data_IF_829171465007
#
_entry.id   IF_829171465007
#
_cell.length_a   1.000
_cell.length_b   1.000
_cell.length_c   1.000
_cell.angle_alpha   90.00
_cell.angle_beta   90.00
_cell.angle_gamma   90.00
#
_symmetry.space_group_name_H-M   'P 1'
#
loop_
_entity.id
_entity.type
_entity.pdbx_description
1 polymer ?
#
# COMPACT_ATOMS: atom_id res chain seq x y z
N UNK A 1 8.93 42.54 19.48
CA UNK A 1 8.89 42.75 18.14
C UNK A 1 8.12 42.07 17.72
N UNK A 2 6.89 42.58 17.11
CA UNK A 2 5.67 41.81 16.65
C UNK A 2 6.51 41.56 15.23
N UNK A 3 6.23 40.14 14.75
CA UNK A 3 6.94 39.13 13.45
C UNK A 3 5.77 39.45 12.34
N UNK A 4 4.72 39.88 13.12
CA UNK A 4 2.98 40.59 11.65
C UNK A 4 3.77 41.24 10.73
N UNK A 5 4.56 42.29 10.48
CA UNK A 5 4.73 43.12 9.22
C UNK A 5 5.92 42.17 8.46
N UNK A 6 6.79 41.09 8.81
CA UNK A 6 7.45 40.44 8.51
C UNK A 6 6.61 39.52 7.69
N UNK A 7 5.74 38.69 7.99
CA UNK A 7 4.93 37.75 7.32
C UNK A 7 3.95 38.67 6.60
N UNK A 8 3.54 39.90 5.83
CA UNK A 8 3.06 40.67 5.13
C UNK A 8 3.89 40.75 4.35
N UNK A 9 5.14 41.37 4.20
CA UNK A 9 6.20 41.51 3.43
C UNK A 9 6.58 40.51 2.72
N UNK A 10 6.69 39.42 3.34
CA UNK A 10 7.08 37.48 2.15
C UNK A 10 5.91 37.64 1.74
N UNK A 11 4.79 37.33 2.49
CA UNK A 11 3.43 37.30 1.95
C UNK A 11 3.05 37.90 0.50
N UNK A 12 3.44 38.97 0.23
CA UNK A 12 3.10 39.93 -0.96
C UNK A 12 4.61 39.60 -1.63
N UNK A 13 5.92 39.62 -1.10
CA UNK A 13 6.80 38.76 -2.00
C UNK A 13 6.73 37.81 -3.02
N UNK A 14 5.75 36.65 -1.98
CA UNK A 14 5.32 35.30 -2.38
C UNK A 14 4.22 35.58 -3.33
N UNK A 15 3.69 36.50 -3.77
CA UNK A 15 2.65 36.97 -4.47
C UNK A 15 3.20 37.74 -5.82
N UNK A 16 4.27 38.12 -5.68
CA UNK A 16 5.25 38.53 -6.51
C UNK A 16 5.92 37.34 -7.40
N UNK A 17 5.66 36.76 -7.01
CA UNK A 17 6.48 35.14 -7.45
C UNK A 17 5.60 34.33 -8.23
N UNK A 18 4.45 34.06 -7.45
CA UNK A 18 3.35 33.46 -8.00
C UNK A 18 2.21 34.45 -7.94
N UNK A 19 1.52 34.97 -9.10
CA UNK A 19 0.74 35.96 -9.15
C UNK A 19 -0.97 35.51 -8.41
N UNK A 20 -1.69 35.98 -7.46
CA UNK A 20 -2.90 35.24 -6.57
C UNK A 20 -4.08 34.84 -7.81
N UNK A 21 -3.30 35.85 -8.94
CA UNK A 21 -4.81 35.21 -10.20
C UNK A 21 -4.43 33.69 -10.48
N UNK A 22 -3.21 33.22 -10.33
CA UNK A 22 -2.90 31.84 -10.81
C UNK A 22 -3.26 30.99 -9.26
N UNK A 23 -2.60 31.52 -8.36
CA UNK A 23 -2.61 30.68 -6.99
C UNK A 23 -3.01 31.30 -5.53
N UNK A 24 -4.53 31.59 -5.73
CA UNK A 24 -5.07 31.96 -4.39
C UNK A 24 -4.68 31.70 -3.07
N UNK A 25 -4.17 30.43 -3.18
CA UNK A 25 -4.06 30.04 -1.72
C UNK A 25 -2.97 29.47 -1.44
N UNK A 26 -1.95 29.35 0.02
CA UNK A 26 -0.77 29.03 -0.07
C UNK A 26 -0.19 27.60 -0.41
N UNK A 27 -1.24 26.81 -0.03
CA UNK A 27 -1.22 25.46 -0.80
C UNK A 27 -0.64 25.31 -2.87
N UNK A 28 -1.54 26.07 -2.86
CA UNK A 28 -1.90 26.32 -4.50
C UNK A 28 -0.21 26.92 -5.27
N UNK A 29 0.14 28.03 -4.07
CA UNK A 29 1.34 28.64 -4.52
C UNK A 29 2.48 27.72 -4.52
N UNK A 30 2.82 27.08 -3.42
CA UNK A 30 3.73 26.06 -3.08
C UNK A 30 3.75 25.07 -4.31
N UNK A 31 2.48 24.49 -4.77
CA UNK A 31 2.43 23.31 -5.63
C UNK A 31 2.85 24.36 -6.64
N UNK A 32 2.37 25.69 -7.33
CA UNK A 32 3.18 26.22 -8.49
C UNK A 32 4.21 26.70 -8.35
N UNK A 33 4.99 26.66 -7.56
CA UNK A 33 6.30 27.25 -7.57
C UNK A 33 7.08 25.75 -7.54
N UNK A 34 6.75 24.85 -7.39
CA UNK A 34 7.42 23.76 -6.98
C UNK A 34 7.59 22.77 -8.63
N UNK A 35 6.38 23.32 -9.42
CA UNK A 35 5.74 22.52 -10.93
C UNK A 35 6.89 23.38 -11.43
N UNK A 36 7.04 24.88 -11.75
CA UNK A 36 8.24 25.30 -11.99
C UNK A 36 9.44 25.32 -12.21
N UNK A 37 9.80 24.95 -11.06
CA UNK A 37 11.03 24.43 -10.65
C UNK A 37 11.11 22.98 -10.34
N UNK A 38 10.32 21.83 -11.12
CA UNK A 38 10.31 20.49 -10.97
C UNK A 38 11.82 20.22 -11.48
N UNK A 39 12.34 18.71 -10.24
CA UNK A 39 13.61 18.40 -10.34
C UNK A 39 15.05 19.11 -9.85
N UNK A 40 14.37 20.32 -9.16
CA UNK A 40 15.38 21.34 -8.86
C UNK A 40 15.51 21.71 -7.16
N UNK A 41 16.34 21.08 -6.58
CA UNK A 41 16.37 21.94 -4.93
C UNK A 41 15.92 23.26 -4.74
N UNK A 42 15.16 22.43 -3.54
CA UNK A 42 14.29 24.29 -3.50
C UNK A 42 14.65 24.43 -2.13
N UNK A 43 15.07 25.35 -1.19
CA UNK A 43 15.22 25.60 0.08
C UNK A 43 14.20 25.98 0.94
N UNK A 44 14.13 25.47 2.22
CA UNK A 44 12.95 25.60 3.21
C UNK A 44 12.48 27.62 3.15
N UNK A 45 13.28 27.96 3.09
CA UNK A 45 13.41 29.54 3.22
C UNK A 45 12.68 30.20 1.53
N UNK A 46 12.94 29.71 0.65
CA UNK A 46 12.17 29.95 -0.76
C UNK A 46 11.08 29.63 -0.20
N UNK A 47 10.54 28.12 0.14
CA UNK A 47 8.78 28.16 0.04
C UNK A 47 8.23 28.79 1.14
N UNK A 48 8.91 29.22 2.53
CA UNK A 48 8.16 29.54 3.39
C UNK A 48 8.04 31.65 2.49
N UNK A 49 8.90 31.75 1.98
CA UNK A 49 8.51 33.04 1.05
C UNK A 49 7.08 32.98 0.49
N UNK A 50 7.77 31.82 -0.33
CA UNK A 50 6.25 31.37 -1.40
C UNK A 50 4.94 31.32 -1.05
N UNK A 51 5.12 30.28 0.24
CA UNK A 51 3.72 30.26 1.14
C UNK A 51 2.97 31.86 1.52
N UNK A 52 3.66 32.67 2.15
CA UNK A 52 3.50 33.68 3.39
C UNK A 52 2.60 33.36 4.24
N UNK A 53 3.49 32.11 4.74
CA UNK A 53 2.78 31.60 5.96
C UNK A 53 3.62 31.06 6.74
N UNK A 54 3.51 30.72 7.97
CA UNK A 54 4.24 30.28 9.02
C UNK A 54 4.19 28.61 8.78
N UNK A 55 2.74 28.01 9.02
CA UNK A 55 3.38 26.73 8.79
C UNK A 55 2.68 26.10 7.25
N UNK A 56 4.05 26.51 6.44
CA UNK A 56 3.92 26.25 5.22
C UNK A 56 4.32 24.83 4.93
N UNK A 57 5.31 23.75 6.31
CA UNK A 57 5.35 22.22 6.06
C UNK A 57 4.28 21.20 6.13
N UNK A 58 2.84 22.49 7.01
CA UNK A 58 1.74 21.69 6.76
C UNK A 58 1.56 20.88 5.35
N UNK A 59 1.38 22.58 4.72
CA UNK A 59 1.03 22.56 3.33
C UNK A 59 1.54 21.25 2.74
N UNK A 60 2.63 21.48 2.43
CA UNK A 60 4.29 20.13 2.05
C UNK A 60 3.61 18.77 2.03
N UNK A 61 3.03 18.90 3.34
CA UNK A 61 2.41 17.56 3.85
C UNK A 61 1.53 16.75 3.13
N UNK A 62 0.44 18.31 2.76
CA UNK A 62 -0.68 17.70 2.56
C UNK A 62 -0.52 17.36 1.14
N UNK A 63 0.22 18.20 0.42
CA UNK A 63 0.03 17.98 -1.17
C UNK A 63 0.74 16.45 -1.13
N UNK A 64 1.70 16.09 -0.25
CA UNK A 64 2.30 15.17 -0.49
C UNK A 64 1.08 13.61 -0.26
N UNK A 65 0.41 13.82 0.92
CA UNK A 65 -0.06 12.90 2.10
C UNK A 65 -1.83 12.87 0.87
N UNK A 66 -2.38 14.19 0.71
CA UNK A 66 -3.51 14.25 0.33
C UNK A 66 -3.87 14.50 -1.44
N UNK A 67 -2.64 14.77 -1.98
CA UNK A 67 -2.57 15.44 -3.51
C UNK A 67 -1.99 14.26 -3.97
N UNK A 68 -1.14 13.53 -3.37
CA UNK A 68 -0.25 12.27 -3.95
C UNK A 68 0.72 12.72 -4.63
N UNK A 69 1.28 14.06 -4.26
CA UNK A 69 2.72 14.63 -5.06
C UNK A 69 4.47 14.13 -4.48
N UNK A 70 4.51 13.56 -5.35
CA UNK A 70 5.68 13.34 -5.00
C UNK A 70 7.42 14.19 -4.69
N UNK A 71 7.14 15.01 -3.25
CA UNK A 71 7.96 15.92 -2.93
C UNK A 71 8.87 14.90 -1.74
N UNK A 72 9.92 15.55 -2.18
CA UNK A 72 11.09 14.52 -1.55
C UNK A 72 11.52 15.65 -0.23
N UNK A 73 12.03 15.66 0.70
CA UNK A 73 12.75 16.27 1.76
C UNK A 73 13.91 15.87 2.03
N UNK A 74 15.04 16.63 2.32
CA UNK A 74 16.70 16.17 1.72
C UNK A 74 16.96 15.19 3.03
N UNK A 75 16.12 15.22 4.31
CA UNK A 75 16.18 13.81 5.25
C UNK A 75 15.88 13.14 4.47
N UNK A 76 14.21 12.55 3.75
CA UNK A 76 13.84 12.00 3.27
C UNK A 76 14.80 11.04 1.98
N UNK A 77 15.43 11.85 1.63
CA UNK A 77 16.44 11.94 0.27
C UNK A 77 17.55 11.20 0.25
N UNK A 78 18.21 11.32 1.64
CA UNK A 78 19.59 10.66 2.35
C UNK A 78 18.89 9.45 2.79
N UNK A 79 18.08 8.84 2.95
CA UNK A 79 17.09 8.10 3.31
C UNK A 79 17.38 6.84 2.26
N UNK A 80 16.72 7.28 1.28
CA UNK A 80 16.79 6.70 -0.15
C UNK A 80 17.84 6.41 -0.33
N UNK A 81 19.00 7.12 -0.65
CA UNK A 81 20.32 7.04 -1.02
C UNK A 81 21.39 6.14 0.07
N UNK A 82 20.75 6.18 1.03
CA UNK A 82 21.71 4.82 2.27
C UNK A 82 20.76 3.73 1.95
N UNK A 83 19.43 3.14 1.75
CA UNK A 83 18.59 2.10 1.48
C UNK A 83 18.87 2.07 0.05
N UNK A 84 19.49 2.31 -0.97
CA UNK A 84 19.98 2.06 -2.15
C UNK A 84 21.66 1.12 -2.78
N UNK A 85 22.12 1.80 -1.46
CA UNK A 85 23.68 1.27 -1.05
C UNK A 85 23.82 0.00 -1.10
N UNK A 86 22.27 -0.98 -0.71
CA UNK A 86 22.05 -2.16 -0.04
C UNK A 86 21.01 -2.99 -1.11
N UNK A 87 20.82 -2.64 -2.50
CA UNK A 87 19.25 -3.30 -3.31
C UNK A 87 19.32 -2.84 -4.66
N UNK A 88 19.04 -3.26 -6.13
CA UNK A 88 19.42 -2.59 -7.53
C UNK A 88 19.14 -1.50 -7.33
N UNK A 89 19.94 -0.16 -8.09
CA UNK A 89 19.59 1.12 -7.79
C UNK A 89 18.40 1.38 -8.96
N UNK A 90 17.35 2.02 -8.38
CA UNK A 90 16.29 2.85 -9.19
C UNK A 90 16.22 3.88 -9.27
N UNK A 91 17.63 4.71 -8.42
CA UNK A 91 17.83 6.33 -8.54
C UNK A 91 18.49 6.56 -10.09
N UNK A 92 18.25 7.89 -11.09
CA UNK A 92 19.32 7.86 -11.57
C UNK A 92 20.62 8.54 -11.16
N UNK A 93 21.79 8.04 -11.57
CA UNK A 93 22.82 8.69 -11.19
C UNK A 93 22.80 10.75 -10.65
N UNK A 94 22.01 10.98 -11.79
CA UNK A 94 22.15 12.41 -11.11
C UNK A 94 21.08 13.01 -10.08
N UNK A 95 20.27 12.60 -10.04
CA UNK A 95 19.11 12.44 -8.62
C UNK A 95 20.26 12.35 -7.41
N UNK A 96 20.67 10.61 -7.19
CA UNK A 96 21.73 10.73 -6.31
C UNK A 96 22.69 11.34 -5.91
N UNK A 97 23.26 12.32 -7.16
CA UNK A 97 24.18 13.34 -6.84
C UNK A 97 23.23 14.47 -6.48
N UNK A 98 22.27 15.10 -6.90
CA UNK A 98 21.12 16.57 -6.01
C UNK A 98 20.65 15.84 -4.85
N UNK A 99 20.51 14.94 -4.59
CA UNK A 99 19.79 14.06 -3.21
C UNK A 99 21.35 14.49 -2.20
N UNK A 100 22.05 14.09 -2.88
CA UNK A 100 23.73 14.01 -1.24
C UNK A 100 23.85 15.61 -0.71
N UNK A 101 23.67 16.94 -1.95
CA UNK A 101 23.65 18.16 -1.60
C UNK A 101 22.87 18.83 -0.64
N UNK A 102 21.27 18.55 -0.44
CA UNK A 102 20.07 18.89 0.24
C UNK A 102 20.58 18.46 1.47
N UNK A 103 19.88 19.64 2.11
CA UNK A 103 19.96 20.11 3.34
C UNK A 103 18.45 19.45 3.91
N UNK A 104 18.85 19.01 5.10
CA UNK A 104 17.50 17.97 5.54
C UNK A 104 15.95 18.50 5.23
N UNK A 105 16.34 20.39 5.55
CA UNK A 105 14.96 21.09 5.48
C UNK A 105 14.90 21.22 4.02
N UNK A 106 15.03 21.21 3.25
CA UNK A 106 15.48 21.15 1.83
C UNK A 106 14.05 20.37 0.94
N UNK A 107 13.51 20.72 0.03
CA UNK A 107 12.83 20.23 -0.86
C UNK A 107 12.59 20.12 -2.33
N UNK A 108 12.18 18.74 -2.98
CA UNK A 108 12.83 18.31 -4.37
C UNK A 108 11.36 17.58 -4.67
N UNK A 109 11.13 17.97 -5.89
CA UNK A 109 9.30 18.18 -6.58
C UNK A 109 10.23 16.45 -7.56
N UNK A 110 9.79 15.30 -7.30
CA UNK A 110 10.72 14.43 -8.75
C UNK A 110 9.58 14.06 -9.45
N UNK A 111 8.47 14.19 -9.76
CA UNK A 111 7.47 14.14 -10.84
C UNK A 111 6.72 15.44 -10.70
N UNK A 112 6.14 15.71 -12.37
CA UNK A 112 5.49 16.51 -12.26
C UNK A 112 3.63 16.50 -12.64
N UNK A 113 3.44 14.87 -12.14
CA UNK A 113 2.09 14.41 -12.37
C UNK A 113 1.74 13.92 -10.53
N UNK A 114 0.79 14.17 -10.53
CA UNK A 114 0.36 13.54 -8.74
C UNK A 114 0.15 12.14 -8.54
N UNK A 115 0.54 11.44 -8.05
CA UNK A 115 -0.12 10.06 -8.07
C UNK A 115 -1.84 10.11 -7.47
N UNK A 116 -2.49 9.87 -8.23
CA UNK A 116 -3.59 9.84 -7.83
C UNK A 116 -4.45 8.62 -6.68
N UNK A 117 -3.15 7.40 -7.02
CA UNK A 117 -3.82 6.50 -6.48
C UNK A 117 -3.31 6.31 -4.63
N UNK A 118 -2.39 7.01 -4.68
CA UNK A 118 -1.66 7.54 -3.33
C UNK A 118 -2.19 7.97 -2.52
N UNK A 119 -3.06 9.24 -3.27
CA UNK A 119 -3.71 10.36 -2.75
C UNK A 119 -4.88 9.45 -2.76
N UNK A 120 -5.76 8.66 -3.11
CA UNK A 120 -6.74 7.64 -2.95
C UNK A 120 -6.75 6.89 -1.97
N UNK A 121 -5.99 6.62 -1.84
CA UNK A 121 -5.23 5.57 -0.57
C UNK A 121 -5.05 6.07 0.65
N UNK A 122 -4.81 7.08 0.21
CA UNK A 122 -4.18 7.88 1.56
C UNK A 122 -6.04 8.69 2.46
N UNK A 123 -6.62 8.88 1.41
CA UNK A 123 -8.17 9.41 2.22
C UNK A 123 -8.97 8.62 2.51
N UNK A 124 -8.73 6.95 1.63
CA UNK A 124 -9.28 5.77 2.86
C UNK A 124 -8.94 5.52 3.62
N UNK A 125 -7.56 5.16 3.71
CA UNK A 125 -6.72 5.16 5.56
C UNK A 125 -6.84 6.27 6.45
N UNK A 126 -7.31 7.21 6.07
CA UNK A 126 -7.33 8.07 7.12
C UNK A 126 -8.72 8.28 7.50
N UNK A 127 -9.86 8.12 6.60
CA UNK A 127 -11.37 7.81 6.64
C UNK A 127 -11.78 6.40 7.58
N UNK A 128 -10.75 5.23 7.14
CA UNK A 128 -11.23 4.20 8.17
C UNK A 128 -10.79 4.77 9.35
N UNK A 129 -9.12 4.85 9.55
CA UNK A 129 -8.31 5.03 10.90
C UNK A 129 -9.15 6.20 12.24
N UNK A 130 -10.28 7.25 11.19
CA UNK A 130 -11.03 7.82 12.10
C UNK A 130 -12.41 7.34 12.70
N UNK A 131 -12.63 5.75 12.30
CA UNK A 131 -13.75 5.41 12.29
C UNK A 131 -13.56 4.79 14.67
N UNK A 132 -14.78 4.57 14.56
CA UNK A 132 -14.94 3.85 16.10
C UNK A 132 -15.14 2.74 15.80
N UNK A 133 -14.57 1.53 15.66
CA UNK A 133 -14.67 0.12 15.59
C UNK A 133 -13.55 -0.47 15.69
N UNK A 134 -13.18 -1.12 15.94
CA UNK A 134 -12.12 -2.88 16.51
C UNK A 134 -10.98 -2.76 15.56
N UNK A 135 -9.95 -2.89 15.53
CA UNK A 135 -8.49 -2.95 15.04
C UNK A 135 -9.05 -4.02 13.55
N UNK A 136 -9.38 -4.84 13.95
CA UNK A 136 -10.10 -5.69 12.65
C UNK A 136 -10.69 -5.40 11.66
N UNK A 137 -11.89 -4.88 12.36
CA UNK A 137 -12.84 -4.12 11.77
C UNK A 137 -12.12 -2.80 10.52
N UNK A 138 -11.08 -2.43 11.12
CA UNK A 138 -10.64 -1.35 10.36
C UNK A 138 -9.82 -1.94 9.03
N UNK A 139 -8.64 -3.22 9.53
CA UNK A 139 -7.52 -3.63 8.38
C UNK A 139 -8.50 -4.33 7.39
N UNK A 140 -9.71 -4.79 7.79
CA UNK A 140 -10.56 -5.87 6.78
C UNK A 140 -11.24 -4.74 5.95
N UNK A 141 -11.51 -3.30 6.16
CA UNK A 141 -12.05 -2.20 5.08
C UNK A 141 -11.12 -1.75 4.79
N UNK A 142 -9.86 -1.72 5.04
CA UNK A 142 -9.27 -1.17 4.44
C UNK A 142 -8.52 -1.78 2.98
N UNK A 143 -8.72 -3.39 3.41
CA UNK A 143 -8.40 -4.63 2.45
C UNK A 143 -9.36 -4.50 1.41
N UNK A 144 -10.30 -4.44 1.81
CA UNK A 144 -11.69 -4.31 1.01
C UNK A 144 -11.70 -3.35 -0.08
N UNK A 145 -11.60 -2.03 0.58
CA UNK A 145 -11.48 -0.57 -0.16
C UNK A 145 -9.93 -1.11 -1.33
N UNK A 146 -9.47 -2.05 -1.46
CA UNK A 146 -7.68 -2.37 -2.08
C UNK A 146 -7.60 -3.77 -2.82
N UNK A 147 -9.00 -4.67 -2.92
CA UNK A 147 -9.65 -6.03 -3.23
C UNK A 147 -8.27 -6.33 -4.77
N UNK A 148 -7.19 -7.17 -4.64
CA UNK A 148 -6.30 -7.30 -5.34
C UNK A 148 -5.26 -6.34 -5.74
N UNK A 149 -5.00 -5.73 -5.00
CA UNK A 149 -4.26 -4.42 -4.88
C UNK A 149 -3.14 -5.13 -3.20
N UNK A 150 -1.53 -4.74 -3.76
CA UNK A 150 -0.96 -4.88 -2.81
C UNK A 150 -1.23 -3.76 -1.81
N UNK A 151 -0.79 -4.44 -0.44
CA UNK A 151 -1.14 -3.42 0.91
C UNK A 151 -0.18 -3.87 1.46
N UNK A 152 0.97 -2.68 2.38
CA UNK A 152 2.16 -2.83 2.92
C UNK A 152 1.44 -2.68 4.34
N UNK A 153 2.27 -3.57 5.00
CA UNK A 153 2.19 -3.64 6.53
C UNK A 153 2.37 -2.07 6.98
N UNK A 154 3.00 -1.18 6.80
CA UNK A 154 2.99 0.33 7.53
C UNK A 154 1.47 1.06 7.07
N UNK A 155 0.53 0.87 5.93
CA UNK A 155 -1.06 1.28 5.99
C UNK A 155 -1.71 0.71 6.64
N UNK A 156 -1.50 -0.64 7.09
CA UNK A 156 -2.16 -1.26 8.21
C UNK A 156 -1.51 -1.31 9.16
N UNK A 157 -0.83 -0.65 9.76
CA UNK A 157 -0.59 -0.30 10.92
C UNK A 157 -0.81 1.30 11.09
N UNK A 158 -0.82 2.19 10.48
CA UNK A 158 -1.62 3.12 10.08
C UNK A 158 -3.19 3.14 10.55
N UNK A 159 -3.46 2.20 10.07
CA UNK A 159 -5.38 2.53 9.90
C UNK A 159 -5.50 0.93 10.77
N UNK A 160 -4.46 0.72 11.86
CA UNK A 160 -4.80 -0.18 13.10
C UNK A 160 -4.38 0.88 14.26
N UNK A 161 -4.47 2.36 13.70
CA UNK A 161 -3.97 3.23 15.11
C UNK A 161 -3.06 2.89 16.02
N UNK A 162 -2.10 2.48 14.92
CA UNK A 162 -0.36 1.78 15.50
C UNK A 162 -0.59 0.74 16.35
N UNK A 163 -1.87 -0.10 16.61
CA UNK A 163 -1.83 -0.88 17.80
C UNK A 163 -1.13 -1.92 16.86
N UNK A 164 -0.21 -2.56 18.24
CA UNK A 164 0.88 -3.79 17.91
C UNK A 164 0.23 -4.85 18.03
N UNK A 165 -1.22 -5.81 17.98
CA UNK A 165 -1.27 -6.37 17.67
C UNK A 165 -2.19 -6.98 16.08
N UNK A 166 -2.31 -5.84 15.50
CA UNK A 166 -3.04 -5.54 14.17
C UNK A 166 -2.50 -6.93 13.04
N UNK A 167 -0.53 -7.56 13.09
CA UNK A 167 -0.53 -8.88 12.27
C UNK A 167 -1.04 -10.34 12.78
N UNK A 168 -1.78 -9.91 13.76
CA UNK A 168 -2.55 -10.98 14.56
C UNK A 168 -4.03 -11.06 14.24
N UNK A 169 -4.88 -10.10 14.11
CA UNK A 169 -5.74 -9.75 13.41
C UNK A 169 -5.67 -10.06 11.65
N UNK A 170 -4.82 -9.54 11.40
CA UNK A 170 -4.67 -10.18 9.57
C UNK A 170 -4.52 -11.96 9.57
N UNK A 171 -4.06 -12.47 10.74
CA UNK A 171 -3.87 -13.93 10.38
C UNK A 171 -5.16 -14.29 11.15
N UNK A 172 -5.80 -14.05 11.95
CA UNK A 172 -7.39 -14.18 11.97
C UNK A 172 -8.36 -13.91 10.92
N UNK A 173 -8.47 -13.14 10.28
CA UNK A 173 -8.98 -12.51 9.27
C UNK A 173 -8.62 -13.70 7.87
N UNK A 174 -7.70 -14.40 8.45
CA UNK A 174 -7.68 -15.58 6.90
C UNK A 174 -7.59 -16.98 7.39
N UNK A 175 -7.33 -16.95 9.26
CA UNK A 175 -7.20 -18.27 9.57
C UNK A 175 -8.61 -18.72 10.00
N UNK A 176 -9.28 -18.21 11.25
CA UNK A 176 -10.55 -17.95 11.32
C UNK A 176 -11.77 -17.69 10.59
N UNK A 177 -11.53 -16.55 10.02
CA UNK A 177 -12.55 -15.59 9.23
C UNK A 177 -12.42 -15.65 7.85
N UNK A 178 -11.49 -16.90 7.00
CA UNK A 178 -11.99 -17.37 6.39
C UNK A 178 -11.65 -16.10 4.93
N UNK A 179 -10.96 -15.52 4.98
CA UNK A 179 -10.91 -14.29 4.03
C UNK A 179 -9.42 -14.84 3.13
N UNK A 180 -9.76 -14.21 1.71
CA UNK A 180 -8.60 -14.68 0.99
C UNK A 180 -7.37 -13.84 0.77
N UNK A 181 -6.52 -13.83 2.17
CA UNK A 181 -5.70 -12.76 2.50
C UNK A 181 -4.29 -13.28 1.81
N UNK A 182 -3.71 -13.06 0.92
CA UNK A 182 -2.33 -13.60 0.67
C UNK A 182 -1.28 -12.62 0.88
N UNK A 183 -0.01 -13.43 0.86
CA UNK A 183 1.09 -13.10 1.31
C UNK A 183 2.14 -13.94 0.48
N UNK A 184 3.63 -13.44 1.16
CA UNK A 184 4.95 -14.44 0.58
C UNK A 184 4.11 -15.68 0.60
N UNK A 185 4.23 -16.11 1.89
CA UNK A 185 4.02 -17.65 2.41
C UNK A 185 2.97 -18.49 2.34
N UNK A 186 1.55 -17.25 2.29
CA UNK A 186 0.37 -18.05 1.92
C UNK A 186 -0.50 -17.58 0.63
N UNK A 187 0.25 -18.05 -0.64
CA UNK A 187 -0.47 -17.89 -1.91
C UNK A 187 0.58 -17.07 -3.00
N UNK A 188 1.39 -16.07 -2.64
CA UNK A 188 1.66 -14.94 -3.53
C UNK A 188 3.11 -15.08 -2.78
N UNK A 189 4.01 -15.84 -3.77
CA UNK A 189 5.08 -16.14 -3.28
C UNK A 189 5.90 -14.70 -3.89
N UNK A 190 5.78 -14.60 -4.91
CA UNK A 190 5.70 -12.90 -5.94
C UNK A 190 5.85 -11.88 -4.77
N UNK A 191 5.35 -12.01 -4.10
CA UNK A 191 5.00 -10.61 -3.09
C UNK A 191 6.36 -10.68 -2.28
N UNK A 192 7.14 -8.99 -1.73
CA UNK A 192 7.23 -8.98 -0.58
C UNK A 192 7.03 -9.07 0.72
N UNK A 193 8.48 -9.35 1.62
CA UNK A 193 7.68 -9.53 3.14
C UNK A 193 6.98 -8.25 3.68
N UNK A 194 6.13 -8.88 4.18
CA UNK A 194 5.15 -7.07 5.01
C UNK A 194 4.17 -6.88 3.87
N UNK A 195 3.93 -7.48 3.06
CA UNK A 195 2.82 -6.95 1.72
C UNK A 195 1.89 -8.14 1.43
N UNK A 196 0.41 -7.73 1.67
CA UNK A 196 -0.74 -8.39 1.61
C UNK A 196 -1.46 -7.70 0.81
N UNK A 197 -2.31 -9.12 0.18
CA UNK A 197 -3.01 -8.63 -0.79
C UNK A 197 -4.60 -9.61 -0.42
N UNK A 198 -5.50 -9.13 -0.61
CA UNK A 198 -7.17 -9.19 -0.37
C UNK A 198 -7.35 -10.07 -1.83
N UNK A 199 -7.45 -10.98 -2.07
CA UNK A 199 -7.46 -11.80 -3.54
C UNK A 199 -9.12 -11.37 -4.21
N UNK A 200 -10.05 -11.38 -3.12
CA UNK A 200 -11.26 -11.43 -3.15
C UNK A 200 -12.23 -10.72 -2.14
N UNK A 201 -13.57 -10.14 -2.42
CA UNK A 201 -13.99 -9.39 -1.36
C UNK A 201 -15.26 -10.77 -1.02
N UNK A 202 -14.64 -11.90 -0.99
CA UNK A 202 -15.41 -13.10 -0.56
C UNK A 202 -14.75 -13.70 0.39
N UNK A 203 -15.46 -13.97 1.78
CA UNK A 203 -15.21 -14.75 2.73
C UNK A 203 -15.72 -16.53 2.54
N UNK A 204 -14.56 -17.43 2.96
CA UNK A 204 -14.87 -18.53 2.80
C UNK A 204 -15.75 -19.30 3.72
N UNK A 205 -16.96 -19.58 2.98
CA UNK A 205 -17.91 -20.89 3.48
C UNK A 205 -17.25 -21.75 4.95
N UNK A 206 -18.53 -21.43 5.60
CA UNK A 206 -17.68 -21.40 6.87
C UNK A 206 -17.42 -22.92 7.68
N UNK A 207 -17.72 -23.93 6.73
CA UNK A 207 -16.49 -25.42 6.99
C UNK A 207 -15.32 -25.14 6.16
N UNK A 208 -14.69 -24.28 5.31
CA UNK A 208 -13.42 -24.65 4.87
C UNK A 208 -12.90 -23.16 5.58
N UNK A 209 -13.31 -22.81 6.52
CA UNK A 209 -12.62 -21.68 7.35
C UNK A 209 -11.30 -22.82 8.51
N UNK A 210 -10.76 -21.87 9.18
CA UNK A 210 -9.75 -22.48 10.03
C UNK A 210 -8.80 -23.84 9.77
N UNK A 211 -8.24 -23.39 8.58
CA UNK A 211 -7.01 -24.01 8.32
C UNK A 211 -5.92 -23.29 8.68
N UNK A 212 -5.01 -23.74 9.58
CA UNK A 212 -4.05 -23.16 10.14
C UNK A 212 -2.71 -22.68 8.99
N UNK A 213 -2.22 -21.42 9.70
CA UNK A 213 -1.37 -20.75 8.87
C UNK A 213 -0.43 -21.81 8.19
N UNK A 214 0.38 -22.63 9.02
CA UNK A 214 1.12 -23.81 9.10
C UNK A 214 1.14 -24.95 7.96
N UNK A 215 -0.36 -25.56 8.30
CA UNK A 215 -0.88 -26.15 7.10
C UNK A 215 -0.83 -25.73 6.11
N UNK A 216 -1.75 -24.30 5.83
CA UNK A 216 -1.76 -23.66 4.24
C UNK A 216 -0.48 -23.71 3.62
N UNK A 217 0.69 -23.23 4.16
CA UNK A 217 2.15 -22.97 3.69
C UNK A 217 2.21 -24.22 3.48
N UNK A 218 2.47 -25.22 4.31
CA UNK A 218 2.96 -26.84 3.89
C UNK A 218 2.28 -26.81 2.11
N UNK A 219 0.89 -26.92 2.37
CA UNK A 219 0.46 -27.62 1.13
C UNK A 219 0.75 -26.67 -0.31
N UNK A 220 0.41 -25.59 -0.02
CA UNK A 220 0.79 -24.76 -0.92
C UNK A 220 2.43 -25.09 -1.39
N UNK A 221 3.03 -24.79 -0.53
CA UNK A 221 4.48 -25.23 -0.86
C UNK A 221 5.01 -26.80 -1.51
N UNK A 222 4.08 -27.41 -0.87
CA UNK A 222 4.16 -28.80 -1.98
C UNK A 222 3.70 -28.93 -3.49
N UNK A 223 2.71 -28.04 -3.15
CA UNK A 223 1.64 -28.34 -4.47
C UNK A 223 2.58 -26.99 -5.82
N UNK A 224 3.60 -26.26 -5.17
CA UNK A 224 4.89 -25.32 -5.56
C UNK A 224 3.66 -23.94 -6.38
N UNK A 225 2.88 -23.70 -5.70
CA UNK A 225 1.83 -22.49 -5.78
C UNK A 225 1.54 -22.50 -6.97
N UNK A 226 0.79 -23.70 -7.37
CA UNK A 226 0.10 -23.90 -8.46
C UNK A 226 -1.25 -24.97 -8.41
N UNK A 227 -1.87 -24.42 -8.87
CA UNK A 227 -3.49 -25.36 -8.92
C UNK A 227 -3.14 -26.92 -9.78
N UNK A 228 -3.23 -27.67 -8.93
CA UNK A 228 -2.97 -29.10 -9.24
C UNK A 228 -3.85 -29.55 -10.32
N UNK A 229 -5.01 -29.56 -10.63
CA UNK A 229 -5.70 -29.52 -11.86
C UNK A 229 -5.36 -28.75 -13.02
N UNK A 230 -4.79 -27.67 -13.09
CA UNK A 230 -4.89 -26.91 -14.40
C UNK A 230 -3.43 -26.12 -14.62
N UNK A 231 -2.77 -26.43 -12.93
CA UNK A 231 -1.60 -25.91 -13.47
C UNK A 231 -1.35 -24.44 -13.27
N UNK A 232 -2.53 -23.69 -13.44
CA UNK A 232 -2.49 -22.23 -12.98
C UNK A 232 -1.81 -21.75 -12.46
N UNK A 233 -0.72 -20.60 -12.00
CA UNK A 233 -0.09 -20.19 -10.86
C UNK A 233 -0.22 -18.23 -11.40
N UNK A 234 0.13 -17.87 -10.24
CA UNK A 234 0.02 -16.33 -10.07
C UNK A 234 1.30 -15.50 -11.47
N UNK A 235 1.86 -16.07 -11.55
CA UNK A 235 2.88 -16.34 -12.75
C UNK A 235 2.24 -15.77 -14.19
N UNK A 236 1.05 -16.67 -14.40
CA UNK A 236 0.29 -16.43 -15.35
C UNK A 236 -0.88 -15.56 -15.29
N UNK A 237 -1.04 -14.49 -14.34
CA UNK A 237 -1.84 -14.02 -13.51
C UNK A 237 -2.08 -12.57 -14.70
N UNK A 238 -2.88 -11.85 -14.57
CA UNK A 238 -2.87 -10.39 -15.10
C UNK A 238 -4.10 -9.76 -15.05
N UNK A 239 -4.49 -8.46 -14.88
CA UNK A 239 -5.54 -7.92 -14.62
C UNK A 239 -7.29 -8.14 -14.32
N UNK A 240 -7.14 -8.87 -15.86
CA UNK A 240 -8.48 -9.62 -16.45
C UNK A 240 -8.61 -10.97 -15.92
N UNK A 241 -7.61 -11.34 -15.01
CA UNK A 241 -8.01 -12.75 -14.68
C UNK A 241 -8.14 -12.97 -13.09
N UNK A 242 -9.97 -13.20 -12.72
CA UNK A 242 -9.65 -13.16 -11.37
C UNK A 242 -9.28 -14.34 -10.26
N UNK A 243 -8.86 -15.07 -10.98
CA UNK A 243 -8.13 -16.50 -10.16
C UNK A 243 -6.97 -16.12 -9.31
N UNK A 244 -7.28 -16.92 -7.88
CA UNK A 244 -6.33 -16.90 -7.21
C UNK A 244 -6.28 -18.53 -6.45
N UNK A 245 -5.32 -18.67 -5.79
CA UNK A 245 -5.08 -19.88 -5.63
C UNK A 245 -6.02 -20.60 -4.35
N UNK A 246 -6.85 -21.64 -3.87
CA UNK A 246 -7.33 -21.31 -2.54
C UNK A 246 -7.21 -23.24 -1.70
N UNK A 247 -7.29 -23.72 -1.00
CA UNK A 247 -6.69 -25.04 -0.39
C UNK A 247 -8.49 -25.50 -0.43
N UNK A 248 -8.43 -26.59 -0.75
CA UNK A 248 -9.85 -27.45 -1.06
C UNK A 248 -9.45 -28.53 -0.19
N UNK A 249 -10.73 -29.10 0.72
CA UNK A 249 -10.49 -30.74 1.51
C UNK A 249 -10.81 -31.49 0.46
N UNK A 250 -10.25 -32.46 -0.19
CA UNK A 250 -10.57 -33.90 -0.64
C UNK A 250 -11.62 -34.38 -0.23
N UNK A 251 -11.74 -34.84 1.06
CA UNK A 251 -12.57 -35.12 2.53
C UNK A 251 -13.38 -34.06 2.71
N UNK A 252 -14.32 -33.40 3.10
CA UNK A 252 -15.00 -32.04 2.99
C UNK A 252 -14.77 -32.25 4.51
N UNK A 253 -14.45 -31.13 5.43
CA UNK A 253 -14.53 -31.11 6.76
C UNK A 253 -15.93 -31.44 7.25
N UNK A 254 -16.81 -30.87 7.00
CA UNK A 254 -18.08 -31.43 7.53
C UNK A 254 -18.64 -32.61 7.44
N UNK A 255 -17.84 -33.48 6.67
CA UNK A 255 -17.62 -34.74 6.47
C UNK A 255 -16.46 -35.27 7.37
N UNK A 256 -16.19 -34.98 8.10
CA UNK A 256 -14.68 -34.91 9.20
C UNK A 256 -13.87 -35.35 8.89
N UNK A 257 -13.58 -34.48 7.62
CA UNK A 257 -12.17 -34.29 6.96
C UNK A 257 -11.09 -33.60 7.90
N UNK A 258 -10.03 -34.19 7.84
CA UNK A 258 -9.03 -33.30 8.53
C UNK A 258 -8.19 -32.08 8.07
N UNK A 259 -8.04 -31.35 8.85
CA UNK A 259 -7.37 -30.33 8.58
C UNK A 259 -5.38 -30.55 8.48
N UNK A 260 -5.06 -31.64 7.51
CA UNK A 260 -4.08 -32.01 7.13
C UNK A 260 -3.31 -32.05 5.83
N UNK A 261 -2.16 -31.73 5.65
CA UNK A 261 -1.37 -31.86 4.26
C UNK A 261 -2.00 -32.80 3.14
N UNK A 262 -2.62 -34.00 3.60
CA UNK A 262 -2.89 -34.93 3.14
C UNK A 262 -4.28 -34.85 2.59
N UNK A 263 -5.32 -34.39 3.61
CA UNK A 263 -6.69 -34.11 3.02
C UNK A 263 -6.79 -32.55 2.02
N UNK A 264 -5.51 -31.89 2.35
CA UNK A 264 -5.53 -30.82 1.34
C UNK A 264 -5.39 -30.32 -0.06
N UNK A 265 -5.85 -29.68 -0.75
CA UNK A 265 -5.36 -29.98 -2.28
C UNK A 265 -5.41 -28.42 -2.74
N UNK A 266 -4.14 -27.72 -3.62
CA UNK A 266 -4.17 -26.23 -3.92
C UNK A 266 -4.54 -26.42 -5.32
N UNK A 267 -5.79 -25.55 -5.45
CA UNK A 267 -6.89 -25.08 -6.55
C UNK A 267 -6.45 -23.73 -6.68
N UNK A 268 -7.03 -23.34 -8.14
CA UNK A 268 -7.67 -21.71 -8.50
C UNK A 268 -8.86 -21.68 -8.08
N UNK A 269 -9.01 -20.32 -7.88
CA UNK A 269 -11.08 -20.41 -7.77
C UNK A 269 -11.76 -21.03 -8.53
N UNK A 270 -11.26 -20.76 -10.21
CA UNK A 270 -12.25 -21.63 -11.53
C UNK A 270 -12.33 -23.44 -10.65
N UNK A 271 -11.21 -23.53 -10.92
CA UNK A 271 -11.13 -24.94 -10.38
C UNK A 271 -12.29 -25.38 -9.31
N UNK A 272 -11.55 -24.62 -8.33
CA UNK A 272 -12.24 -24.97 -6.95
C UNK A 272 -13.73 -25.42 -6.99
N UNK A 273 -14.65 -23.72 -7.57
CA UNK A 273 -15.69 -23.75 -8.15
C UNK A 273 -16.26 -25.24 -8.89
N UNK A 274 -15.53 -25.48 -9.91
CA UNK A 274 -15.51 -26.45 -10.66
C UNK A 274 -15.75 -27.99 -9.44
N UNK A 275 -15.19 -28.26 -9.00
CA UNK A 275 -15.03 -29.47 -7.83
C UNK A 275 -16.57 -29.23 -7.36
N UNK A 276 -16.60 -28.17 -6.58
CA UNK A 276 -18.24 -28.17 -5.62
C UNK A 276 -19.47 -28.16 -6.68
N UNK A 277 -19.03 -27.27 -7.67
CA UNK A 277 -20.23 -27.83 -8.82
C UNK A 277 -20.02 -28.86 -9.55
N UNK A 278 -19.32 -30.04 -9.16
CA UNK A 278 -19.29 -31.34 -9.76
C UNK A 278 -18.60 -31.63 -11.26
N UNK A 279 -18.49 -30.38 -11.54
CA UNK A 279 -17.90 -30.54 -12.98
C UNK A 279 -16.34 -31.01 -13.45
N UNK A 280 -15.73 -30.70 -12.19
CA UNK A 280 -14.34 -31.30 -11.91
C UNK A 280 -14.46 -32.38 -10.67
N UNK A 281 -13.78 -33.83 -11.23
CA UNK A 281 -13.54 -34.50 -10.59
C UNK A 281 -11.68 -34.68 -10.05
N UNK A 282 -11.35 -34.50 -8.63
CA UNK A 282 -9.78 -34.67 -8.47
C UNK A 282 -9.76 -36.00 -8.38
N UNK A 283 -8.24 -36.40 -9.15
CA UNK A 283 -7.87 -37.66 -8.82
C UNK A 283 -7.37 -37.95 -7.36
N UNK A 284 -7.76 -39.12 -7.04
CA UNK A 284 -7.45 -39.58 -5.50
C UNK A 284 -5.74 -39.19 -5.45
#
# INVERSE_FOLDING_TARGET
MSLIPIWHSLRDLGSSLIPTSEAGSAHKRILAYLLKYAKQVISSEELAIVAGIIDYQRRIRELRRESGWKILSGETAKLLIKREEGEANELEADEAATFATMKPDDYFLVDTEADADAARRWHVANRIRNRDVGVRERVLEYLRENVGRPVFGEELAYVAKDAGDWPRRMRELRTEYGWPLATKTSGRPDLPIGVYVLEEDRQAPEHDRHIPDSIRSQVLMRDGYACCHCGWTHALWNPSDPRHLELHHRREHVKGGPNTEGNLVTLCTVCHDGVHAGRIILSS
#
